data_IF_703517490537
#
_entry.id   IF_703517490537
#
_cell.length_a   1.000
_cell.length_b   1.000
_cell.length_c   1.000
_cell.angle_alpha   90.00
_cell.angle_beta   90.00
_cell.angle_gamma   90.00
#
_symmetry.space_group_name_H-M   'P 1'
#
loop_
_entity.id
_entity.type
_entity.pdbx_description
1 polymer ?
#
# COMPACT_ATOMS: atom_id res chain seq x y z
N UNK A 1 -4.04 -4.37 2.50
CA UNK A 1 -2.26 -3.98 1.97
C UNK A 1 -1.86 -3.12 3.19
N UNK A 2 -1.24 -3.23 4.24
CA UNK A 2 -0.90 -2.10 5.46
C UNK A 2 -0.19 -1.21 3.99
N UNK A 3 0.05 0.49 4.17
CA UNK A 3 0.85 1.04 3.70
C UNK A 3 2.11 1.17 4.83
N UNK A 4 3.41 0.92 3.99
CA UNK A 4 4.63 1.25 4.68
C UNK A 4 4.83 2.56 5.47
N UNK A 5 4.74 2.60 6.26
CA UNK A 5 4.92 3.16 7.44
C UNK A 5 5.04 3.45 8.90
N UNK A 6 6.12 4.54 9.58
CA UNK A 6 6.40 4.13 10.64
C UNK A 6 5.27 3.81 11.82
N UNK A 7 3.92 4.49 11.38
CA UNK A 7 2.79 4.81 11.90
C UNK A 7 1.67 2.95 11.98
N UNK A 8 2.00 2.43 10.64
CA UNK A 8 2.06 1.31 10.30
C UNK A 8 2.94 -0.47 10.79
N UNK A 9 3.64 0.14 11.48
CA UNK A 9 5.15 -0.84 11.81
C UNK A 9 4.46 -1.76 12.96
N UNK A 10 3.80 -1.14 14.24
CA UNK A 10 3.22 -2.18 15.04
C UNK A 10 1.91 -2.53 14.50
N UNK A 11 0.99 -2.44 13.64
CA UNK A 11 0.26 -2.70 13.15
C UNK A 11 0.96 -4.15 12.23
N UNK A 12 2.03 -4.10 11.29
CA UNK A 12 2.42 -5.22 10.37
C UNK A 12 2.57 -6.17 11.59
N UNK A 13 3.28 -5.79 12.29
CA UNK A 13 4.27 -7.07 13.27
C UNK A 13 3.32 -7.72 14.23
N UNK A 14 2.38 -6.91 14.72
CA UNK A 14 1.47 -7.40 15.51
C UNK A 14 0.33 -8.49 14.52
N UNK A 15 0.30 -7.99 13.22
CA UNK A 15 -0.41 -8.95 12.53
C UNK A 15 0.44 -10.11 11.76
N UNK A 16 1.60 -10.04 12.27
CA UNK A 16 2.76 -10.75 11.55
C UNK A 16 3.06 -10.77 10.11
N UNK A 17 2.61 -9.27 9.60
CA UNK A 17 3.07 -8.71 8.00
C UNK A 17 3.90 -9.42 7.71
N UNK A 18 4.64 -9.31 6.92
CA UNK A 18 6.20 -9.21 6.25
C UNK A 18 5.47 -8.34 4.96
N UNK A 19 6.24 -7.08 5.08
CA UNK A 19 6.24 -6.59 4.19
C UNK A 19 7.14 -6.14 2.97
N UNK A 20 8.57 -6.68 3.80
CA UNK A 20 9.86 -6.40 3.15
C UNK A 20 9.69 -6.51 1.72
N UNK A 21 8.98 -7.28 1.02
CA UNK A 21 8.84 -7.23 -0.75
C UNK A 21 8.27 -6.25 -1.05
N UNK A 22 7.62 -5.50 -0.93
CA UNK A 22 7.08 -4.15 -0.96
C UNK A 22 7.32 -3.17 -0.27
N UNK A 23 7.55 -3.08 0.43
CA UNK A 23 8.20 -1.74 1.49
C UNK A 23 8.91 -0.34 0.96
N UNK A 24 9.81 -0.86 0.18
CA UNK A 24 10.37 -0.15 -0.76
C UNK A 24 9.80 0.49 -2.02
N UNK A 25 9.12 -0.76 -2.85
CA UNK A 25 8.68 0.37 -3.70
C UNK A 25 6.92 -0.32 -4.17
N UNK A 26 6.20 0.25 -3.07
CA UNK A 26 5.18 -0.56 -2.85
C UNK A 26 4.09 0.78 -4.21
N UNK A 27 4.66 1.16 -4.97
CA UNK A 27 3.69 1.65 -6.27
C UNK A 27 3.80 0.75 -7.32
N UNK A 28 5.08 -0.20 -7.66
CA UNK A 28 5.46 -1.34 -8.62
C UNK A 28 4.52 -2.45 -8.10
N UNK A 29 4.25 -2.44 -6.79
CA UNK A 29 3.46 -3.77 -6.18
C UNK A 29 2.46 -3.39 -6.32
N UNK A 30 1.35 -2.44 -6.42
CA UNK A 30 0.51 -2.15 -6.64
C UNK A 30 0.06 -2.13 -8.27
N UNK A 31 0.85 -1.84 -9.24
CA UNK A 31 0.72 -1.69 -10.41
C UNK A 31 0.71 -3.54 -11.01
N UNK A 32 2.20 -3.99 -10.68
CA UNK A 32 1.57 -5.29 -10.39
C UNK A 32 0.70 -6.79 -10.18
N UNK A 33 0.07 -6.05 -8.85
CA UNK A 33 -1.57 -6.25 -8.73
C UNK A 33 -2.43 -6.06 -9.84
N UNK A 34 -2.28 -4.86 -9.93
CA UNK A 34 -3.23 -4.06 -11.01
C UNK A 34 -3.25 -5.21 -12.61
N UNK A 35 -1.78 -5.48 -12.98
CA UNK A 35 -2.05 -6.04 -13.98
C UNK A 35 -2.11 -6.89 -13.95
N UNK A 36 -2.63 -8.35 -12.94
CA UNK A 36 -2.89 -9.30 -12.82
C UNK A 36 -4.37 -9.13 -13.01
N UNK A 37 -5.22 -8.70 -11.58
CA UNK A 37 -6.31 -8.22 -11.32
C UNK A 37 -7.19 -7.22 -11.68
N UNK A 38 -6.92 -6.49 -12.96
CA UNK A 38 -7.29 -5.63 -13.40
C UNK A 38 -8.25 -3.93 -12.92
N UNK A 39 -8.08 -4.76 -11.55
CA UNK A 39 -8.46 -3.66 -10.41
C UNK A 39 -8.03 -3.61 -9.56
N UNK A 40 -7.70 -2.37 -8.11
CA UNK A 40 -7.28 -2.65 -7.03
C UNK A 40 -8.03 -1.58 -6.47
N UNK A 41 -8.80 -2.19 -5.44
CA UNK A 41 -9.18 -1.53 -3.92
C UNK A 41 -8.62 -0.99 -3.31
N UNK A 42 -8.48 0.03 -2.77
CA UNK A 42 -7.38 0.58 -1.80
C UNK A 42 -8.52 1.19 -0.57
N UNK A 43 -8.08 0.57 0.42
CA UNK A 43 -9.14 1.17 1.76
C UNK A 43 -7.79 1.48 2.70
N UNK A 44 -8.37 2.93 3.26
CA UNK A 44 -7.75 3.74 3.92
C UNK A 44 -9.13 3.97 5.41
N UNK A 45 -9.14 3.66 6.19
CA UNK A 45 -10.52 4.74 6.91
C UNK A 45 -9.66 5.54 7.78
N UNK A 46 -8.60 5.58 8.12
CA UNK A 46 -7.30 6.18 8.86
C UNK A 46 -6.31 6.94 7.90
N UNK A 47 -5.84 7.00 6.88
CA UNK A 47 -4.61 8.18 6.31
C UNK A 47 -5.61 8.61 4.40
N UNK A 48 -6.40 9.29 4.59
CA UNK A 48 -6.81 9.71 3.43
C UNK A 48 -5.78 10.46 2.89
N UNK A 49 -4.79 10.90 3.20
CA UNK A 49 -3.51 11.85 3.05
C UNK A 49 -2.69 10.92 2.47
N UNK A 50 -2.25 9.97 3.13
CA UNK A 50 -1.26 8.74 2.96
C UNK A 50 -1.92 7.94 1.07
N UNK A 51 -3.51 7.82 1.32
CA UNK A 51 -4.02 7.15 0.18
C UNK A 51 -3.85 8.19 -0.78
N UNK A 52 -4.41 9.50 -0.55
CA UNK A 52 -4.11 10.42 -2.26
C UNK A 52 -3.11 10.79 -2.33
N UNK A 53 -2.26 10.65 -1.52
CA UNK A 53 -0.13 11.05 -2.01
C UNK A 53 -0.08 9.67 -2.97
N UNK A 54 -0.28 8.41 -2.41
CA UNK A 54 -0.27 7.37 -3.23
C UNK A 54 -1.10 7.18 -4.95
N UNK A 55 -1.84 7.51 -5.03
CA UNK A 55 -3.24 7.77 -5.75
C UNK A 55 -2.67 8.51 -7.16
N UNK A 56 -2.32 9.85 -6.39
CA UNK A 56 -1.91 10.83 -7.42
C UNK A 56 -0.50 10.40 -7.79
N UNK A 57 0.10 9.34 -7.32
CA UNK A 57 1.55 9.04 -8.26
C UNK A 57 1.04 7.65 -8.85
N UNK A 58 0.21 7.35 -8.65
CA UNK A 58 -0.53 6.12 -9.85
C UNK A 58 -1.05 6.64 -10.82
N UNK A 59 -1.68 7.94 -10.59
CA UNK A 59 -2.64 8.79 -12.26
C UNK A 59 -1.47 8.31 -13.63
N UNK A 60 -1.87 8.29 -14.72
CA UNK A 60 -1.57 8.09 -15.90
C UNK A 60 -2.18 9.35 -16.46
#
# INVERSE_FOLDING_TARGET
MLLPSQNNLKSAEFLKIDWSAYKENMIGFVNEIHSITNDVLITSPNDFKGAYETISKLAI
#
